data_IF_011332180284
#
_entry.id   IF_011332180284
#
_cell.length_a   1.000
_cell.length_b   1.000
_cell.length_c   1.000
_cell.angle_alpha   90.00
_cell.angle_beta   90.00
_cell.angle_gamma   90.00
#
_symmetry.space_group_name_H-M   'P 1'
#
loop_
_entity.id
_entity.type
_entity.pdbx_description
1 polymer ?
#
# COMPACT_ATOMS: atom_id res chain seq x y z
N UNK A 1 -32.32 -27.38 39.94
CA UNK A 1 -31.80 -26.76 41.08
C UNK A 1 -32.37 -26.62 42.56
N UNK A 2 -32.19 -27.66 43.87
CA UNK A 2 -32.87 -27.62 44.73
C UNK A 2 -32.86 -26.31 45.83
N UNK A 3 -33.91 -26.22 46.21
CA UNK A 3 -34.27 -24.98 47.11
C UNK A 3 -33.69 -25.18 48.61
N UNK A 4 -32.58 -25.02 48.87
CA UNK A 4 -32.17 -25.14 50.07
C UNK A 4 -32.58 -24.52 51.44
N UNK A 5 -33.41 -23.58 51.01
CA UNK A 5 -33.39 -22.67 52.20
C UNK A 5 -35.23 -22.21 52.46
N UNK A 6 -35.94 -23.17 51.48
CA UNK A 6 -37.28 -22.98 51.59
C UNK A 6 -37.92 -21.75 51.62
N UNK A 7 -37.49 -20.54 51.42
CA UNK A 7 -38.02 -19.57 50.60
C UNK A 7 -38.48 -18.77 49.22
N UNK A 8 -40.09 -18.65 49.39
CA UNK A 8 -40.73 -18.34 48.41
C UNK A 8 -40.19 -16.80 47.64
N UNK A 9 -39.56 -16.18 48.67
CA UNK A 9 -38.68 -15.08 47.82
C UNK A 9 -37.40 -15.27 46.82
N UNK A 10 -36.87 -16.81 46.88
CA UNK A 10 -35.80 -16.64 46.26
C UNK A 10 -36.32 -16.81 44.71
N UNK A 11 -37.53 -17.31 44.67
CA UNK A 11 -37.97 -17.78 43.19
C UNK A 11 -37.71 -16.38 42.47
N UNK A 12 -38.14 -15.41 42.78
CA UNK A 12 -38.25 -13.90 42.42
C UNK A 12 -36.00 -13.30 42.32
N UNK A 13 -36.06 -13.77 42.94
CA UNK A 13 -34.14 -13.57 42.35
C UNK A 13 -33.70 -14.65 41.36
N UNK A 14 -33.80 -15.58 41.96
CA UNK A 14 -33.27 -16.25 40.30
C UNK A 14 -34.40 -16.53 39.14
N UNK A 15 -35.40 -15.96 38.94
CA UNK A 15 -36.35 -15.12 37.67
C UNK A 15 -35.16 -14.29 37.58
N UNK A 16 -34.87 -12.98 38.30
CA UNK A 16 -34.04 -11.80 38.28
C UNK A 16 -32.86 -12.06 37.31
N UNK A 17 -32.28 -13.27 37.93
CA UNK A 17 -30.65 -13.17 37.39
C UNK A 17 -30.57 -13.61 35.89
N UNK A 18 -31.76 -15.31 35.73
CA UNK A 18 -32.00 -15.89 34.54
C UNK A 18 -32.48 -14.54 33.41
N UNK A 19 -34.07 -13.65 33.77
CA UNK A 19 -33.53 -12.45 32.80
C UNK A 19 -32.48 -12.10 32.82
N UNK A 20 -31.61 -11.67 33.53
CA UNK A 20 -30.43 -10.36 33.24
C UNK A 20 -29.51 -11.71 32.96
N UNK A 21 -29.07 -12.49 32.79
CA UNK A 21 -28.42 -13.43 31.86
C UNK A 21 -29.05 -13.07 29.45
N UNK A 22 -29.97 -13.46 29.71
CA UNK A 22 -30.71 -13.27 28.92
C UNK A 22 -30.87 -11.99 28.00
N UNK A 23 -30.92 -10.82 28.65
CA UNK A 23 -30.53 -9.92 28.16
C UNK A 23 -29.34 -9.50 28.18
N UNK A 24 -27.91 -9.62 29.19
CA UNK A 24 -26.95 -9.72 28.29
C UNK A 24 -26.35 -10.63 26.99
N UNK A 25 -26.75 -11.91 27.27
CA UNK A 25 -26.75 -12.37 26.01
C UNK A 25 -26.80 -12.07 24.61
N UNK A 26 -28.16 -11.87 24.83
CA UNK A 26 -29.17 -10.64 23.53
C UNK A 26 -28.60 -9.34 23.02
N UNK A 27 -28.04 -8.23 24.52
CA UNK A 27 -26.84 -7.48 23.73
C UNK A 27 -25.70 -7.68 23.09
N UNK A 28 -24.82 -8.38 23.70
CA UNK A 28 -23.61 -9.05 23.48
C UNK A 28 -23.91 -9.43 21.87
N UNK A 29 -24.67 -10.20 21.73
CA UNK A 29 -25.05 -10.82 20.16
C UNK A 29 -25.28 -9.79 19.50
N UNK A 30 -26.46 -8.75 19.67
CA UNK A 30 -26.66 -7.70 18.87
C UNK A 30 -25.30 -6.64 18.65
N UNK A 31 -24.38 -6.46 19.13
CA UNK A 31 -23.46 -5.72 19.09
C UNK A 31 -22.47 -6.39 18.51
N UNK A 32 -22.28 -7.73 18.59
CA UNK A 32 -21.27 -8.65 17.79
C UNK A 32 -21.26 -8.29 16.63
N UNK A 33 -22.70 -8.79 16.08
CA UNK A 33 -23.58 -8.66 14.25
C UNK A 33 -23.40 -7.47 14.06
N UNK A 34 -23.70 -6.49 14.89
CA UNK A 34 -23.99 -5.09 14.18
C UNK A 34 -22.37 -4.52 13.80
N UNK A 35 -21.53 -5.27 14.62
CA UNK A 35 -19.35 -5.30 14.61
C UNK A 35 -19.39 -6.01 13.10
N UNK A 36 -20.03 -6.97 13.18
CA UNK A 36 -18.92 -7.35 11.82
C UNK A 36 -19.40 -6.63 10.29
N UNK A 37 -20.56 -5.76 10.16
CA UNK A 37 -20.55 -4.60 8.99
C UNK A 37 -19.48 -3.77 9.06
N UNK A 38 -18.82 -3.02 10.05
CA UNK A 38 -17.76 -2.13 9.52
C UNK A 38 -16.01 -3.53 9.31
N UNK A 39 -16.60 -4.23 9.90
CA UNK A 39 -14.95 -5.60 9.53
C UNK A 39 -14.91 -5.69 7.87
N UNK A 40 -16.32 -5.74 7.73
CA UNK A 40 -16.69 -5.52 6.11
C UNK A 40 -15.86 -4.49 5.41
N UNK A 41 -16.44 -3.67 5.85
CA UNK A 41 -15.83 -2.40 5.18
C UNK A 41 -14.72 -2.05 5.29
N UNK A 42 -14.00 -2.82 6.52
CA UNK A 42 -12.30 -2.46 6.87
C UNK A 42 -11.63 -3.73 5.69
N UNK A 43 -12.10 -4.68 5.88
CA UNK A 43 -11.07 -5.85 5.40
C UNK A 43 -11.49 -6.30 3.36
N UNK A 44 -12.93 -5.91 2.98
CA UNK A 44 -13.45 -6.01 1.54
C UNK A 44 -12.36 -5.36 0.81
N UNK A 45 -12.36 -3.98 0.96
CA UNK A 45 -11.67 -3.06 -0.12
C UNK A 45 -9.95 -3.31 0.36
N UNK A 46 -9.50 -3.67 0.99
CA UNK A 46 -8.21 -3.85 1.62
C UNK A 46 -7.47 -5.44 0.77
N UNK A 47 -8.89 -6.04 0.90
CA UNK A 47 -7.95 -7.18 0.38
C UNK A 47 -8.12 -7.60 -1.14
N UNK A 48 -9.41 -7.13 -1.18
CA UNK A 48 -8.99 -6.77 -3.23
C UNK A 48 -8.75 -5.93 -3.98
N UNK A 49 -8.38 -4.78 -3.36
CA UNK A 49 -8.21 -3.07 -4.27
C UNK A 49 -7.26 -3.26 -4.83
N UNK A 50 -6.12 -4.04 -5.23
CA UNK A 50 -4.90 -4.89 -6.24
C UNK A 50 -5.28 -5.56 -7.33
N UNK A 51 -6.38 -5.92 -7.12
CA UNK A 51 -7.23 -7.00 -8.35
C UNK A 51 -8.73 -5.88 -8.65
N UNK A 52 -9.37 -5.47 -8.07
CA UNK A 52 -10.26 -4.83 -8.74
C UNK A 52 -10.21 -2.99 -7.69
N UNK A 53 -9.50 -2.16 -8.34
CA UNK A 53 -9.60 -0.70 -7.89
C UNK A 53 -11.13 -0.03 -7.59
N UNK A 54 -11.76 -0.73 -8.09
CA UNK A 54 -13.36 0.04 -8.27
C UNK A 54 -13.67 0.03 -6.61
N UNK A 55 -13.51 -0.88 -6.29
CA UNK A 55 -13.54 -1.65 -5.03
C UNK A 55 -13.49 -0.23 -3.85
N UNK A 56 -12.33 0.24 -4.58
CA UNK A 56 -11.86 1.85 -3.80
C UNK A 56 -12.80 2.69 -2.72
N UNK A 57 -14.10 2.62 -3.94
CA UNK A 57 -15.28 3.61 -3.48
C UNK A 57 -15.78 2.72 -1.83
N UNK A 58 -15.69 1.44 -1.71
CA UNK A 58 -16.24 0.96 -0.78
C UNK A 58 -15.25 1.40 1.04
N UNK A 59 -14.14 2.14 0.77
CA UNK A 59 -13.49 1.89 1.72
C UNK A 59 -14.34 3.62 2.43
N UNK A 60 -14.73 3.36 3.33
CA UNK A 60 -15.85 4.34 3.67
C UNK A 60 -14.75 4.71 4.99
N UNK A 61 -14.37 4.24 5.62
CA UNK A 61 -13.29 4.72 6.46
C UNK A 61 -12.05 5.47 6.54
N UNK A 62 -11.43 5.44 4.84
CA UNK A 62 -10.96 6.19 4.46
C UNK A 62 -9.33 5.55 5.27
N UNK A 63 -9.12 4.01 5.49
CA UNK A 63 -7.80 3.66 5.96
C UNK A 63 -6.72 3.71 5.16
N UNK A 64 -5.98 3.96 5.78
CA UNK A 64 -4.35 4.33 4.65
C UNK A 64 -3.88 3.39 3.62
N UNK A 65 -3.78 2.43 4.17
CA UNK A 65 -3.11 0.90 3.26
C UNK A 65 -4.04 0.16 3.57
N UNK A 66 -4.02 -1.41 2.42
CA UNK A 66 -4.58 -1.93 2.58
C UNK A 66 -3.88 -3.33 3.77
N UNK A 67 -2.50 -3.18 4.07
CA UNK A 67 -2.37 -4.34 5.46
C UNK A 67 -2.53 -3.19 6.53
N UNK A 68 -2.76 -1.79 6.54
CA UNK A 68 -2.75 -1.40 7.97
C UNK A 68 -4.40 -1.51 8.13
N UNK A 69 -5.17 -1.42 6.96
CA UNK A 69 -6.52 -1.52 7.20
C UNK A 69 -6.92 -3.19 7.86
N UNK A 70 -6.02 -4.08 7.60
CA UNK A 70 -6.76 -5.75 7.69
C UNK A 70 -5.63 -5.72 9.34
N UNK A 71 -4.77 -4.79 9.61
CA UNK A 71 -4.15 -5.17 11.04
C UNK A 71 -4.69 -4.41 11.78
N UNK A 72 -5.82 -3.33 11.32
CA UNK A 72 -6.21 -2.58 12.76
C UNK A 72 -7.35 -3.06 12.64
N UNK A 73 -8.52 -3.99 11.79
CA UNK A 73 -9.57 -4.28 11.86
C UNK A 73 -9.02 -5.46 12.82
N UNK A 74 -8.42 -6.60 12.66
CA UNK A 74 -7.64 -7.32 13.94
C UNK A 74 -7.12 -7.03 14.90
N UNK A 75 -6.75 -6.09 15.28
CA UNK A 75 -6.21 -5.60 16.36
C UNK A 75 -7.13 -5.37 17.37
N UNK A 76 -8.41 -4.20 16.61
CA UNK A 76 -10.18 -3.89 17.01
C UNK A 76 -10.45 -5.07 17.82
N UNK A 77 -10.68 -6.56 17.27
CA UNK A 77 -11.14 -7.47 16.98
C UNK A 77 -10.87 -8.28 18.60
N UNK A 78 -9.48 -7.97 18.78
CA UNK A 78 -9.04 -8.64 19.58
C UNK A 78 -9.24 -7.37 21.05
N UNK A 79 -9.09 -6.49 21.11
CA UNK A 79 -9.44 -5.13 22.19
C UNK A 79 -10.77 -5.66 22.18
N UNK A 80 -11.85 -5.43 21.11
CA UNK A 80 -13.18 -5.48 21.70
C UNK A 80 -14.16 -6.50 22.44
N UNK A 81 -12.93 -7.69 22.30
CA UNK A 81 -13.18 -8.69 23.23
C UNK A 81 -12.77 -8.37 24.97
N UNK A 82 -11.94 -8.14 24.62
CA UNK A 82 -11.27 -7.72 26.17
C UNK A 82 -12.09 -6.48 26.88
N UNK A 83 -12.86 -5.71 25.94
CA UNK A 83 -13.58 -4.67 26.48
C UNK A 83 -15.20 -4.62 27.07
N UNK A 84 -15.39 -6.13 26.28
CA UNK A 84 -16.57 -6.97 26.10
C UNK A 84 -17.05 -7.35 27.77
N UNK A 85 -15.73 -7.84 28.10
CA UNK A 85 -15.31 -8.93 29.34
C UNK A 85 -16.36 -8.53 30.43
N UNK A 86 -15.69 -7.26 31.10
CA UNK A 86 -16.85 -6.48 32.12
C UNK A 86 -17.94 -6.71 32.11
N UNK A 87 -18.67 -6.60 30.74
CA UNK A 87 -19.89 -5.75 31.04
C UNK A 87 -20.77 -7.62 30.81
N UNK A 88 -20.13 -8.80 29.96
CA UNK A 88 -20.27 -10.12 30.33
C UNK A 88 -20.49 -10.63 31.59
N UNK A 89 -19.30 -10.09 32.66
CA UNK A 89 -19.79 -10.57 33.85
C UNK A 89 -20.31 -9.29 34.73
N UNK A 90 -20.49 -8.61 34.72
CA UNK A 90 -21.87 -7.76 35.43
C UNK A 90 -23.13 -7.34 35.05
N UNK A 91 -23.11 -7.87 33.74
CA UNK A 91 -24.29 -8.30 33.32
C UNK A 91 -25.37 -6.73 32.84
N UNK A 92 -26.60 -7.14 31.88
CA UNK A 92 -26.75 -5.90 31.37
C UNK A 92 -28.18 -5.78 32.39
N UNK A 93 -28.04 -4.40 33.62
CA UNK A 93 -29.63 -4.42 34.26
C UNK A 93 -30.81 -4.61 33.59
N UNK A 94 -31.54 -5.26 33.90
CA UNK A 94 -33.28 -5.58 33.56
C UNK A 94 -34.07 -4.70 34.49
N UNK A 95 -34.60 -3.81 33.25
CA UNK A 95 -36.33 -2.88 33.44
C UNK A 95 -36.61 -3.73 33.05
N UNK A 96 -38.16 -3.40 33.99
CA UNK A 96 -39.31 -4.31 33.92
C UNK A 96 -39.97 -3.30 32.80
N UNK A 97 -40.08 -3.70 31.75
CA UNK A 97 -40.73 -2.79 30.19
C UNK A 97 -41.28 -3.50 29.48
N UNK A 98 -42.25 -3.17 28.48
CA UNK A 98 -42.72 -3.52 27.27
C UNK A 98 -41.96 -4.28 25.96
N UNK A 99 -41.96 -5.66 25.79
CA UNK A 99 -40.88 -6.56 24.96
C UNK A 99 -40.48 -5.48 23.69
N UNK A 100 -41.58 -4.80 23.10
CA UNK A 100 -41.26 -3.78 22.36
C UNK A 100 -40.31 -2.73 22.87
N UNK A 101 -40.29 -1.92 23.55
CA UNK A 101 -39.86 -1.14 24.02
C UNK A 101 -38.34 -1.96 24.41
N UNK A 102 -38.19 -2.98 25.55
CA UNK A 102 -37.05 -3.59 25.69
C UNK A 102 -36.19 -3.95 24.05
N UNK A 103 -36.73 -4.43 23.02
CA UNK A 103 -35.99 -4.86 21.91
C UNK A 103 -35.66 -3.17 21.03
N UNK A 104 -36.36 -1.91 21.06
CA UNK A 104 -35.96 -0.73 20.59
C UNK A 104 -34.91 -0.49 21.05
N UNK A 105 -34.60 -0.52 22.72
CA UNK A 105 -33.92 0.06 23.60
C UNK A 105 -32.26 -0.54 23.19
N UNK A 106 -32.81 -1.90 23.23
CA UNK A 106 -31.35 -2.71 23.24
C UNK A 106 -30.41 -2.94 21.48
N UNK A 107 -31.77 -2.64 20.25
CA UNK A 107 -31.48 -2.14 19.01
C UNK A 107 -30.62 -0.96 18.71
N UNK A 108 -31.21 0.21 19.81
CA UNK A 108 -30.67 1.79 19.54
C UNK A 108 -29.50 1.53 20.84
N UNK A 109 -29.10 0.73 21.53
CA UNK A 109 -27.93 1.21 22.22
C UNK A 109 -26.84 0.18 21.46
N UNK A 110 -27.17 -1.51 21.96
CA UNK A 110 -25.92 -2.16 21.12
C UNK A 110 -26.04 -2.57 19.81
N UNK A 111 -27.27 -2.50 18.86
CA UNK A 111 -27.65 -2.06 17.33
C UNK A 111 -26.07 -0.99 16.83
N UNK A 112 -26.78 0.04 17.34
CA UNK A 112 -25.80 1.43 16.60
C UNK A 112 -24.91 1.16 17.41
N UNK A 113 -24.38 1.23 18.48
CA UNK A 113 -23.36 1.20 19.19
C UNK A 113 -22.25 0.06 18.97
N UNK A 114 -22.40 -1.06 18.47
CA UNK A 114 -21.98 -1.96 17.83
C UNK A 114 -21.99 -1.51 16.33
N UNK A 115 -22.54 -1.13 15.38
CA UNK A 115 -22.15 -0.29 14.46
C UNK A 115 -21.35 0.91 14.40
N UNK A 116 -21.26 1.47 15.38
CA UNK A 116 -20.91 3.16 15.05
C UNK A 116 -18.92 2.69 15.83
N UNK A 117 -19.08 1.96 17.10
CA UNK A 117 -17.88 2.03 17.98
C UNK A 117 -16.22 1.45 16.97
N UNK A 118 -17.07 0.56 16.21
CA UNK A 118 -15.70 -0.14 15.48
C UNK A 118 -15.07 0.52 14.52
N UNK A 119 -16.52 1.37 13.67
CA UNK A 119 -15.81 2.69 12.45
C UNK A 119 -14.44 3.71 13.11
N UNK A 120 -14.84 3.86 14.61
CA UNK A 120 -13.99 4.85 15.07
C UNK A 120 -12.89 4.09 15.47
N UNK A 121 -12.83 3.03 15.87
CA UNK A 121 -11.65 1.92 16.87
C UNK A 121 -10.69 1.38 15.85
N UNK A 122 -11.25 1.03 14.57
CA UNK A 122 -10.55 0.81 13.66
C UNK A 122 -9.98 1.98 12.93
N UNK A 123 -10.21 3.27 12.68
CA UNK A 123 -9.61 4.40 12.24
C UNK A 123 -8.82 4.90 13.19
N UNK A 124 -8.97 4.59 14.45
CA UNK A 124 -7.69 5.22 15.06
C UNK A 124 -6.84 4.36 15.28
N UNK A 125 -6.78 3.00 15.40
CA UNK A 125 -5.97 2.31 15.41
C UNK A 125 -5.23 2.34 14.03
N UNK A 126 -5.75 2.67 12.96
CA UNK A 126 -4.77 2.62 11.21
C UNK A 126 -4.45 4.12 11.32
N UNK A 127 -5.05 5.08 12.35
CA UNK A 127 -3.72 6.41 12.41
C UNK A 127 -3.14 6.16 13.37
N UNK A 128 -3.29 5.81 14.72
CA UNK A 128 -2.10 5.64 15.36
C UNK A 128 -1.01 4.50 14.91
N UNK A 129 -1.20 3.33 13.97
CA UNK A 129 -0.32 2.68 13.39
C UNK A 129 0.67 3.31 12.32
N UNK A 130 -0.40 3.88 11.05
CA UNK A 130 0.39 4.64 10.24
C UNK A 130 0.92 6.21 11.03
N UNK A 131 0.81 7.15 11.92
CA UNK A 131 1.61 7.65 12.37
C UNK A 131 2.77 7.48 13.40
N UNK A 132 2.89 6.36 14.40
CA UNK A 132 3.83 5.86 15.14
C UNK A 132 4.52 4.96 14.49
N UNK A 133 4.11 3.57 13.52
CA UNK A 133 5.09 3.04 13.22
C UNK A 133 5.42 3.64 11.93
N UNK A 134 4.64 3.70 11.14
CA UNK A 134 5.45 5.02 9.35
C UNK A 134 5.84 5.77 9.93
N UNK A 135 5.43 6.68 10.33
CA UNK A 135 6.58 8.33 10.64
C UNK A 135 7.28 7.90 11.33
N UNK A 136 7.43 7.54 12.90
CA UNK A 136 8.48 7.21 13.46
C UNK A 136 9.69 6.47 12.63
N UNK A 137 9.43 5.52 12.44
CA UNK A 137 10.49 4.32 12.23
C UNK A 137 11.18 4.73 11.21
N UNK A 138 10.04 5.00 9.78
CA UNK A 138 10.65 5.26 8.41
C UNK A 138 10.23 6.33 7.80
N UNK A 139 10.57 7.55 8.78
CA UNK A 139 10.01 8.77 8.06
C UNK A 139 10.76 9.48 6.48
N UNK A 140 11.66 9.14 5.81
CA UNK A 140 11.89 9.34 4.74
C UNK A 140 10.70 7.79 3.62
N UNK A 141 10.96 6.93 3.75
CA UNK A 141 9.65 6.17 3.24
C UNK A 141 8.43 6.82 3.45
N UNK A 142 7.87 7.08 4.84
CA UNK A 142 6.49 7.71 4.66
C UNK A 142 6.23 8.57 3.49
N UNK A 143 7.56 9.77 3.90
CA UNK A 143 6.80 10.73 3.24
C UNK A 143 7.35 10.47 1.72
N UNK A 144 7.24 9.10 1.19
CA UNK A 144 7.56 9.56 -0.04
C UNK A 144 8.86 8.85 -0.85
N UNK A 145 10.12 9.45 -0.10
CA UNK A 145 11.63 8.81 -0.42
C UNK A 145 12.04 10.48 -1.22
N UNK A 146 11.75 11.23 -1.12
CA UNK A 146 11.95 12.55 -1.60
C UNK A 146 13.44 12.95 -1.69
N UNK A 147 13.89 12.89 -2.88
CA UNK A 147 15.40 13.41 -3.10
C UNK A 147 15.55 14.57 -3.84
N UNK A 148 16.06 16.02 -3.16
CA UNK A 148 16.50 17.02 -4.42
C UNK A 148 16.38 16.80 -5.43
N UNK A 149 15.97 17.59 -6.68
CA UNK A 149 16.17 18.02 -7.73
C UNK A 149 17.24 19.25 -8.20
N UNK A 150 17.16 18.95 -9.70
CA UNK A 150 17.93 20.33 -9.83
C UNK A 150 16.81 21.43 -9.84
N UNK A 151 17.32 22.64 -9.96
CA UNK A 151 16.38 24.15 -9.59
C UNK A 151 15.13 23.97 -9.01
N UNK A 152 15.19 22.74 -7.81
CA UNK A 152 14.26 22.92 -6.56
C UNK A 152 13.33 22.57 -6.78
N UNK A 153 13.22 21.26 -7.50
CA UNK A 153 11.87 20.39 -8.14
C UNK A 153 12.50 19.43 -7.57
N UNK A 154 11.97 19.17 -5.97
CA UNK A 154 12.15 17.95 -5.45
C UNK A 154 11.33 16.75 -6.24
N UNK A 155 11.75 15.76 -6.40
CA UNK A 155 10.98 14.00 -6.53
C UNK A 155 11.43 13.12 -5.89
N UNK A 156 10.78 12.03 -6.42
CA UNK A 156 11.06 10.92 -5.51
C UNK A 156 12.39 9.57 -6.18
N UNK A 157 12.95 8.96 -5.31
CA UNK A 157 14.12 7.86 -5.46
C UNK A 157 13.00 6.67 -6.27
N UNK A 158 11.90 6.24 -5.75
CA UNK A 158 10.98 5.51 -6.47
C UNK A 158 10.43 6.06 -7.58
N UNK A 159 10.79 7.31 -8.23
CA UNK A 159 9.73 7.39 -9.30
C UNK A 159 10.84 8.02 -10.45
N UNK A 160 10.69 6.88 -11.73
CA UNK A 160 11.28 7.43 -13.00
C UNK A 160 10.82 8.65 -13.56
N UNK A 161 11.95 9.03 -14.22
CA UNK A 161 11.59 10.08 -14.86
C UNK A 161 12.13 10.48 -16.45
N UNK A 162 11.70 10.92 -17.36
CA UNK A 162 12.48 11.39 -18.94
C UNK A 162 13.47 12.25 -18.72
N UNK A 163 14.13 11.87 -19.10
CA UNK A 163 15.54 12.62 -18.90
C UNK A 163 16.29 12.18 -20.76
N UNK A 164 15.93 13.32 -21.63
CA UNK A 164 16.56 13.31 -22.93
C UNK A 164 17.67 13.90 -22.95
N UNK A 165 18.35 14.29 -22.03
CA UNK A 165 19.66 14.84 -22.47
C UNK A 165 20.89 13.74 -22.72
N UNK A 166 21.93 13.89 -23.62
CA UNK A 166 22.94 13.13 -24.12
C UNK A 166 23.50 12.72 -23.18
N UNK A 167 24.14 13.44 -22.42
CA UNK A 167 24.99 13.21 -21.43
C UNK A 167 24.39 12.48 -19.77
N UNK A 168 23.12 12.03 -20.47
CA UNK A 168 22.82 11.27 -19.21
C UNK A 168 21.98 9.91 -19.62
N UNK A 169 22.26 8.91 -18.45
CA UNK A 169 21.40 7.54 -18.61
C UNK A 169 20.19 7.45 -18.46
N UNK A 170 19.73 6.96 -19.65
CA UNK A 170 18.33 6.71 -20.08
C UNK A 170 17.51 5.52 -19.54
N UNK A 171 16.55 5.82 -18.67
CA UNK A 171 15.68 4.91 -18.01
C UNK A 171 14.97 3.85 -19.26
N UNK A 172 13.85 3.16 -18.50
CA UNK A 172 13.10 2.05 -19.76
C UNK A 172 12.50 3.05 -20.35
N UNK A 173 11.56 2.21 -21.61
CA UNK A 173 10.40 3.02 -22.02
C UNK A 173 8.95 3.31 -21.01
N UNK A 174 8.53 4.48 -21.07
CA UNK A 174 7.27 4.40 -20.42
C UNK A 174 6.12 4.32 -21.09
N UNK A 175 4.61 3.62 -20.56
CA UNK A 175 3.45 3.84 -21.00
C UNK A 175 2.79 4.40 -21.13
N UNK A 176 2.73 5.57 -20.09
CA UNK A 176 1.99 6.27 -20.03
C UNK A 176 1.20 7.87 -20.36
N UNK A 177 1.49 7.29 -22.00
CA UNK A 177 1.17 8.45 -22.65
C UNK A 177 -0.20 9.22 -22.45
N UNK A 178 -0.18 10.50 -23.45
CA UNK A 178 1.22 10.99 -24.20
C UNK A 178 2.36 11.39 -23.71
N UNK A 179 2.43 11.86 -22.75
CA UNK A 179 3.43 12.34 -22.33
C UNK A 179 3.87 10.76 -20.92
N UNK A 180 5.85 11.05 -21.23
CA UNK A 180 6.18 9.40 -20.49
C UNK A 180 6.14 10.17 -18.83
N UNK A 181 6.14 9.11 -18.51
CA UNK A 181 6.43 9.40 -16.24
C UNK A 181 5.59 9.74 -15.94
N UNK A 182 4.07 9.69 -16.55
CA UNK A 182 2.99 10.11 -15.92
C UNK A 182 2.57 9.64 -14.38
N UNK A 183 2.77 10.20 -13.09
CA UNK A 183 2.66 9.64 -11.62
C UNK A 183 0.93 9.28 -11.76
N UNK A 184 0.13 10.28 -12.88
CA UNK A 184 -1.21 10.10 -12.41
C UNK A 184 -1.90 8.84 -13.39
N UNK A 185 -1.25 8.75 -14.12
CA UNK A 185 -1.45 7.81 -15.80
C UNK A 185 -1.19 5.98 -14.75
N UNK A 186 0.19 6.07 -14.27
CA UNK A 186 0.52 4.55 -13.63
C UNK A 186 0.45 3.34 -14.46
N UNK A 187 0.60 3.72 -15.69
CA UNK A 187 0.17 2.28 -16.63
C UNK A 187 1.07 1.59 -17.21
N UNK A 188 0.89 0.37 -17.19
CA UNK A 188 1.90 -0.29 -18.69
C UNK A 188 1.23 -0.25 -20.21
N UNK A 189 1.77 -0.93 -21.25
CA UNK A 189 1.71 -0.56 -22.48
C UNK A 189 0.32 -1.83 -22.60
N UNK A 190 -0.10 -2.85 -21.75
CA UNK A 190 -0.71 -3.67 -22.04
C UNK A 190 -0.67 -4.58 -24.03
N UNK A 191 0.25 -4.22 -24.67
CA UNK A 191 0.24 -5.07 -25.74
C UNK A 191 0.39 -6.81 -25.34
N UNK A 192 -0.54 -7.16 -25.95
CA UNK A 192 0.04 -9.26 -26.13
C UNK A 192 1.43 -8.63 -27.44
N UNK A 193 1.91 -10.61 -27.36
CA UNK A 193 3.36 -10.46 -28.16
C UNK A 193 2.88 -10.53 -29.79
N UNK A 194 1.42 -11.28 -30.15
CA UNK A 194 1.42 -11.02 -31.43
C UNK A 194 0.85 -9.53 -32.10
N UNK A 195 0.76 -8.62 -30.71
CA UNK A 195 0.13 -6.83 -31.45
C UNK A 195 1.34 -6.27 -32.39
N UNK A 196 1.00 -6.23 -34.04
CA UNK A 196 1.84 -5.35 -34.45
C UNK A 196 2.01 -4.50 -34.38
N UNK A 197 2.04 -3.43 -32.95
CA UNK A 197 1.79 -2.16 -32.84
C UNK A 197 3.15 -2.69 -31.83
N UNK A 198 3.40 -3.61 -31.23
CA UNK A 198 4.81 -3.74 -30.28
C UNK A 198 5.77 -3.99 -31.12
N UNK A 199 5.77 -5.06 -32.12
CA UNK A 199 6.89 -5.21 -32.81
C UNK A 199 7.41 -3.77 -33.62
N UNK A 200 6.89 -2.65 -33.93
CA UNK A 200 6.80 -1.43 -34.75
C UNK A 200 7.72 -0.49 -33.39
N UNK A 201 7.00 -0.41 -32.25
CA UNK A 201 7.47 0.32 -31.05
C UNK A 201 8.46 -0.28 -31.01
N UNK A 202 9.04 -1.70 -31.03
CA UNK A 202 10.50 -2.32 -30.68
C UNK A 202 11.60 -2.00 -31.27
N UNK A 203 11.16 -1.74 -33.36
CA UNK A 203 11.97 -1.63 -34.25
C UNK A 203 12.62 0.15 -33.66
N UNK A 204 11.12 1.01 -33.66
CA UNK A 204 11.41 2.61 -33.73
C UNK A 204 12.48 2.58 -32.34
N UNK A 205 12.58 2.21 -31.07
CA UNK A 205 12.91 2.33 -30.04
C UNK A 205 14.60 1.48 -30.41
N UNK A 206 14.94 0.49 -30.76
CA UNK A 206 16.33 0.07 -31.51
C UNK A 206 16.51 0.81 -32.31
N UNK A 207 16.13 1.13 -33.39
CA UNK A 207 16.66 2.05 -34.18
C UNK A 207 17.23 3.79 -33.69
N UNK A 208 16.52 4.01 -32.49
CA UNK A 208 16.49 5.42 -31.64
C UNK A 208 18.03 5.19 -31.02
N UNK A 209 18.20 3.66 -30.21
CA UNK A 209 18.71 3.30 -29.24
C UNK A 209 20.37 2.91 -30.26
N UNK A 210 20.43 2.30 -30.95
CA UNK A 210 21.31 2.36 -32.37
C UNK A 210 22.31 3.75 -32.42
N UNK A 211 21.26 4.73 -32.96
CA UNK A 211 21.66 6.04 -33.42
C UNK A 211 22.04 6.52 -32.19
N UNK A 212 22.15 6.88 -31.24
CA UNK A 212 22.23 7.82 -29.93
C UNK A 212 23.62 6.83 -29.30
N UNK A 213 24.06 5.96 -29.59
CA UNK A 213 24.59 5.42 -28.83
C UNK A 213 25.47 4.49 -30.31
N UNK A 214 26.49 5.52 -31.54
CA UNK A 214 26.77 4.65 -32.03
C UNK A 214 28.63 3.81 -32.07
N UNK A 215 28.96 3.97 -30.99
CA UNK A 215 30.00 3.28 -30.22
C UNK A 215 29.70 1.79 -29.53
N UNK A 216 28.47 1.45 -29.92
CA UNK A 216 27.93 0.55 -29.14
C UNK A 216 27.85 -0.54 -30.36
N UNK A 217 28.59 -1.62 -30.19
CA UNK A 217 28.22 -2.72 -31.13
C UNK A 217 27.76 -3.77 -30.07
N UNK A 218 27.67 -4.12 -28.88
CA UNK A 218 26.88 -5.19 -27.94
C UNK A 218 25.29 -5.34 -28.79
N UNK A 219 24.88 -6.32 -28.10
CA UNK A 219 23.26 -6.38 -28.24
C UNK A 219 22.80 -5.62 -27.49
N UNK A 220 21.52 -5.00 -27.85
CA UNK A 220 20.58 -4.29 -26.92
C UNK A 220 19.95 -4.50 -25.73
N UNK A 221 20.25 -4.52 -24.59
CA UNK A 221 19.53 -4.69 -23.66
C UNK A 221 18.16 -4.69 -23.69
N UNK A 222 17.45 -5.57 -23.22
CA UNK A 222 15.78 -5.85 -23.67
C UNK A 222 15.37 -4.97 -22.24
N UNK A 223 15.56 -4.31 -21.42
CA UNK A 223 15.04 -3.44 -20.39
C UNK A 223 15.06 -1.72 -21.12
N UNK A 224 15.64 -1.26 -21.85
CA UNK A 224 15.64 -0.42 -22.32
C UNK A 224 15.07 -0.07 -23.68
N UNK A 225 14.76 -1.80 -24.35
CA UNK A 225 13.38 -1.38 -25.55
C UNK A 225 11.89 -1.74 -25.21
N UNK A 226 12.02 -2.44 -24.01
CA UNK A 226 10.68 -3.33 -23.42
C UNK A 226 10.20 -2.04 -21.98
N UNK A 227 8.99 -1.47 -22.41
CA UNK A 227 8.51 -1.09 -21.50
C UNK A 227 8.19 -1.56 -19.72
N UNK A 228 8.16 -0.71 -19.09
CA UNK A 228 7.57 -0.99 -17.14
C UNK A 228 6.52 -1.05 -17.67
N UNK A 229 5.96 -2.09 -16.62
CA UNK A 229 4.40 -2.51 -16.13
C UNK A 229 3.98 -1.53 -15.18
N UNK A 230 4.43 -0.59 -14.11
CA UNK A 230 4.04 0.62 -13.89
C UNK A 230 4.27 2.49 -14.29
N UNK A 231 5.10 2.01 -15.66
CA UNK A 231 5.40 3.17 -16.62
C UNK A 231 5.80 4.18 -16.06
N UNK A 232 6.35 3.75 -14.45
CA UNK A 232 7.06 4.65 -13.73
C UNK A 232 8.41 3.99 -13.06
N UNK A 233 8.85 3.27 -13.78
CA UNK A 233 10.19 2.66 -13.02
C UNK A 233 11.15 3.07 -13.02
N UNK A 234 12.05 3.34 -11.97
CA UNK A 234 13.18 4.83 -11.97
C UNK A 234 14.22 3.71 -12.37
N UNK A 235 14.25 2.33 -11.84
CA UNK A 235 15.42 1.06 -12.28
C UNK A 235 15.48 0.59 -13.58
N UNK A 236 17.00 0.24 -14.02
CA UNK A 236 17.57 -0.29 -15.31
C UNK A 236 18.25 -1.46 -14.68
N UNK A 237 18.67 -2.56 -15.58
CA UNK A 237 19.63 -3.73 -15.39
C UNK A 237 21.29 -2.85 -15.10
N UNK A 238 22.06 -3.48 -14.15
CA UNK A 238 23.69 -3.24 -14.63
C UNK A 238 23.95 -3.08 -15.82
N UNK A 239 23.73 -4.67 -16.75
CA UNK A 239 23.83 -4.55 -17.89
C UNK A 239 23.35 -3.52 -18.90
N UNK A 240 22.40 -2.95 -18.64
CA UNK A 240 21.63 -1.31 -19.28
C UNK A 240 22.82 -0.48 -19.28
N UNK A 241 23.21 0.30 -17.69
CA UNK A 241 23.39 0.97 -17.30
C UNK A 241 24.64 1.09 -18.19
N UNK A 242 25.63 -0.05 -17.82
CA UNK A 242 26.89 -0.25 -18.72
C UNK A 242 27.07 -0.05 -20.18
N UNK A 243 26.06 -0.79 -21.08
CA UNK A 243 25.88 -0.95 -22.69
C UNK A 243 26.05 0.85 -23.02
N UNK A 244 25.37 1.69 -22.08
CA UNK A 244 25.24 3.04 -22.40
C UNK A 244 26.31 3.72 -22.11
N UNK A 245 27.42 3.49 -21.07
CA UNK A 245 28.12 3.88 -20.67
C UNK A 245 29.25 4.69 -21.74
N UNK A 246 29.87 4.14 -22.91
CA UNK A 246 30.32 4.96 -24.08
C UNK A 246 29.83 6.47 -24.71
N UNK A 247 28.56 5.74 -24.60
CA UNK A 247 27.94 7.45 -24.84
C UNK A 247 28.07 8.85 -23.93
N UNK A 248 27.77 8.29 -22.61
CA UNK A 248 27.75 9.30 -21.61
C UNK A 248 28.81 9.99 -21.25
N UNK A 249 29.94 8.78 -21.47
CA UNK A 249 31.10 9.33 -21.19
C UNK A 249 31.87 10.11 -22.24
N UNK A 250 31.40 9.86 -23.32
CA UNK A 250 31.38 10.77 -24.41
C UNK A 250 31.29 12.05 -24.46
N UNK A 251 29.92 12.33 -23.97
CA UNK A 251 29.15 13.53 -23.96
C UNK A 251 29.53 14.88 -22.46
N UNK A 252 29.82 13.70 -21.63
CA UNK A 252 30.27 14.67 -20.68
C UNK A 252 31.87 14.96 -20.39
N UNK A 253 32.62 14.24 -21.95
CA UNK A 253 34.12 14.08 -21.62
C UNK A 253 35.11 13.98 -20.79
N UNK A 254 34.64 13.02 -19.54
CA UNK A 254 35.07 11.86 -18.91
C UNK A 254 35.52 10.27 -19.04
N UNK A 255 36.26 9.90 -18.87
CA UNK A 255 36.97 8.68 -19.05
C UNK A 255 35.82 7.33 -18.54
N UNK A 256 35.90 6.51 -19.62
CA UNK A 256 34.79 5.05 -19.92
C UNK A 256 34.82 4.70 -18.11
N UNK A 257 36.17 4.62 -17.86
CA UNK A 257 36.00 4.35 -16.29
C UNK A 257 35.62 5.00 -15.53
N UNK A 258 35.43 6.00 -15.16
CA UNK A 258 34.55 7.02 -14.25
C UNK A 258 33.54 6.89 -14.23
N UNK A 259 32.84 6.56 -15.47
CA UNK A 259 31.51 6.53 -15.55
C UNK A 259 31.40 4.78 -15.58
N UNK A 260 32.11 3.81 -15.33
CA UNK A 260 31.58 2.50 -15.00
C UNK A 260 31.83 2.41 -13.40
N UNK A 261 32.94 2.94 -12.78
CA UNK A 261 33.02 3.27 -11.60
C UNK A 261 31.74 3.33 -10.77
N UNK A 262 30.98 4.92 -11.34
CA UNK A 262 29.30 5.25 -10.83
C UNK A 262 28.38 4.30 -10.99
N UNK A 263 28.73 3.53 -12.40
CA UNK A 263 27.39 2.25 -12.31
C UNK A 263 27.76 1.63 -11.26
N UNK A 264 28.66 0.80 -11.25
CA UNK A 264 29.23 -0.46 -10.35
C UNK A 264 28.93 0.61 -8.70
N UNK A 265 29.22 1.38 -8.11
CA UNK A 265 28.36 2.23 -6.93
C UNK A 265 27.43 2.44 -6.53
N UNK A 266 25.89 2.47 -8.21
CA UNK A 266 25.10 2.78 -7.88
C UNK A 266 24.17 1.00 -7.90
N UNK A 267 24.98 0.11 -8.09
CA UNK A 267 24.38 -1.35 -8.11
C UNK A 267 23.59 -1.61 -7.11
N UNK A 268 22.03 -2.05 -6.99
CA UNK A 268 21.46 -2.18 -5.89
C UNK A 268 21.73 -3.74 -5.72
N UNK A 269 21.71 -4.45 -4.87
CA UNK A 269 21.67 -5.95 -5.01
C UNK A 269 20.14 -6.45 -4.49
N UNK A 270 19.75 -7.93 -5.19
CA UNK A 270 18.63 -8.40 -4.74
C UNK A 270 18.06 -8.12 -3.75
N UNK A 271 17.15 -8.21 -3.19
CA UNK A 271 16.46 -7.25 -1.88
C UNK A 271 16.55 -8.97 -0.88
N UNK A 272 17.09 -8.83 -0.06
CA UNK A 272 17.76 -9.80 0.90
C UNK A 272 18.60 -10.71 -0.14
N UNK A 273 19.51 -10.30 -0.72
CA UNK A 273 20.51 -11.34 -1.87
C UNK A 273 19.95 -12.63 -2.70
N UNK A 274 18.04 -12.12 -2.18
CA UNK A 274 17.35 -13.82 -2.83
C UNK A 274 16.14 -13.39 -3.83
N UNK A 275 15.66 -11.96 -3.52
CA UNK A 275 14.40 -11.44 -4.50
C UNK A 275 14.47 -10.21 -5.11
N UNK A 276 14.00 -10.98 -6.37
CA UNK A 276 14.34 -9.68 -7.85
C UNK A 276 15.80 -10.05 -8.04
N UNK A 277 16.16 -9.15 -9.10
CA UNK A 277 17.58 -8.68 -9.88
C UNK A 277 18.64 -7.66 -9.24
N UNK A 278 19.82 -7.43 -9.53
CA UNK A 278 20.43 -6.13 -9.28
C UNK A 278 20.18 -5.18 -10.22
N UNK A 279 20.16 -3.91 -9.97
CA UNK A 279 19.43 -2.81 -10.78
C UNK A 279 20.23 -1.65 -10.27
N UNK A 280 19.83 -0.56 -11.08
CA UNK A 280 20.68 0.57 -10.95
C UNK A 280 19.65 1.74 -11.19
N UNK A 281 19.43 2.71 -10.06
CA UNK A 281 18.56 3.71 -9.79
C UNK A 281 18.86 4.72 -10.86
N UNK A 282 18.52 4.97 -11.95
CA UNK A 282 19.18 6.06 -12.87
C UNK A 282 18.93 7.41 -12.53
N UNK A 283 18.11 7.87 -11.69
CA UNK A 283 17.82 9.19 -11.32
C UNK A 283 19.05 9.28 -10.46
N UNK A 284 19.50 8.77 -9.44
CA UNK A 284 20.56 8.39 -8.48
C UNK A 284 21.33 8.94 -9.54
N UNK A 285 21.73 7.77 -10.36
CA UNK A 285 22.91 7.55 -10.83
C UNK A 285 22.80 8.84 -11.71
N UNK A 286 22.06 9.72 -12.26
CA UNK A 286 22.40 10.97 -12.98
C UNK A 286 22.51 12.11 -12.20
N UNK A 287 22.09 11.71 -10.97
CA UNK A 287 22.38 13.02 -9.86
C UNK A 287 23.89 13.03 -9.81
N UNK A 288 24.67 11.50 -9.34
CA UNK A 288 25.79 11.89 -9.06
C UNK A 288 26.92 12.04 -10.13
N UNK A 289 26.43 11.80 -11.27
CA UNK A 289 27.08 11.84 -12.80
C UNK A 289 27.45 13.76 -12.89
N UNK A 290 25.43 14.36 -12.55
CA UNK A 290 25.76 15.97 -12.71
C UNK A 290 26.88 16.49 -11.35
N UNK A 291 26.79 15.50 -10.34
CA UNK A 291 27.78 16.42 -9.49
C UNK A 291 29.54 15.66 -9.77
N UNK A 292 29.65 14.71 -10.09
CA UNK A 292 31.16 15.06 -10.60
C UNK A 292 31.97 15.37 -11.89
N UNK A 293 30.45 15.28 -13.01
CA UNK A 293 31.06 16.14 -13.84
C UNK A 293 30.13 16.79 -14.64
N UNK A 294 29.76 18.37 -13.93
CA UNK A 294 28.05 19.07 -14.65
C UNK A 294 28.43 19.91 -15.32
#
# INVERSE_FOLDING_TARGET
MVDLDSNPTKLIEIVETGKQMLMTRGALTTFSLANDVAKYFAIIPAAFLATYPALGVLNVMHLSTPESAILSAVIFNALIIVALIPLALTGVRFRAVGADRLLKENLLVYGLGGLVAPFLGIKLIDMALTALLGGALFPKAAAGSLVPGSAGTSGSDLIGRTDDAPGHFQGRPSATGPDAYRADASSGSNLGPMNPDLDRLIRERVERLRRSNPAQSAPIPIDLVTASGSGLDPHISPAAAYWQTPRVAAERGISIEVVRNLVGARIEAPTFGVLGASRVNVRLLNQDLDRTAP
#
